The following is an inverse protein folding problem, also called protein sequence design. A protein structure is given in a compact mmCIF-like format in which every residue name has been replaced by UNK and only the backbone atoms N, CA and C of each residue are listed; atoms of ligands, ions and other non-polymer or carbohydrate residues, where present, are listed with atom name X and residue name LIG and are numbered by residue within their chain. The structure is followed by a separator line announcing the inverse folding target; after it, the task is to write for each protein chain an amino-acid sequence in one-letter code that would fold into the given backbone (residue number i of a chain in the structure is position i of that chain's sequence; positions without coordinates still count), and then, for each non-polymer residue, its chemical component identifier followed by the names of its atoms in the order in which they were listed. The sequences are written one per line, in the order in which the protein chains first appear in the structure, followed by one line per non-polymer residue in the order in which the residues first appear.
data_IF_051004863329
#
_entry.id   IF_051004863329
#
_cell.length_a   1.000
_cell.length_b   1.000
_cell.length_c   1.000
_cell.angle_alpha   90.00
_cell.angle_beta   90.00
_cell.angle_gamma   90.00
#
_symmetry.space_group_name_H-M   'P 1'
#
loop_
_entity.id
_entity.type
_entity.pdbx_description
1 polymer ?
#
# COMPACT_ATOMS: atom_id res chain seq x y z
N UNK A 1 9.31 -8.89 26.89
CA UNK A 1 8.70 -7.58 26.52
C UNK A 1 8.89 -7.52 25.15
N UNK A 2 7.32 -7.49 24.37
CA UNK A 2 7.57 -7.31 22.75
C UNK A 2 8.42 -6.35 22.38
N UNK A 3 8.72 -6.88 21.07
CA UNK A 3 9.19 -6.06 20.08
C UNK A 3 8.23 -4.52 19.59
N UNK A 4 6.78 -5.14 19.29
CA UNK A 4 6.28 -4.12 19.11
C UNK A 4 6.20 -2.82 20.19
N UNK A 5 6.45 -3.20 21.35
CA UNK A 5 6.08 -2.09 22.58
C UNK A 5 7.63 -1.10 22.59
N UNK A 6 8.74 -1.16 21.79
CA UNK A 6 9.64 -1.10 22.07
C UNK A 6 9.79 -0.10 20.83
N UNK A 7 9.01 0.15 19.70
CA UNK A 7 8.67 1.07 19.19
C UNK A 7 8.48 2.41 19.82
N UNK A 8 7.52 2.81 20.84
CA UNK A 8 7.81 3.63 21.58
C UNK A 8 8.98 4.34 22.15
N UNK A 9 9.86 4.09 22.14
CA UNK A 9 11.54 4.36 22.43
C UNK A 9 11.55 5.16 20.95
N UNK A 10 11.31 5.16 19.94
CA UNK A 10 11.84 5.12 18.69
C UNK A 10 10.98 6.30 18.36
N UNK A 11 10.07 6.60 19.04
CA UNK A 11 8.98 7.77 18.52
C UNK A 11 9.33 9.22 19.29
N UNK A 12 9.26 10.44 18.14
CA UNK A 12 9.87 11.81 18.64
C UNK A 12 9.01 12.12 19.50
N UNK A 13 8.17 11.85 20.26
CA UNK A 13 6.61 11.93 21.35
C UNK A 13 7.00 11.15 22.54
N UNK A 14 7.88 10.22 22.33
CA UNK A 14 8.18 9.11 23.63
C UNK A 14 9.37 9.69 24.51
N UNK A 15 10.11 10.26 23.73
CA UNK A 15 11.81 10.84 23.95
C UNK A 15 11.55 11.75 25.30
N UNK A 16 10.43 12.32 26.02
CA UNK A 16 10.62 12.70 27.51
C UNK A 16 10.84 11.54 28.45
N UNK A 17 12.11 11.23 28.33
CA UNK A 17 12.87 10.50 28.87
C UNK A 17 13.21 11.58 30.29
N UNK A 18 12.56 11.87 31.05
CA UNK A 18 12.51 12.54 31.88
C UNK A 18 13.47 11.35 32.97
N UNK A 19 14.66 11.98 33.68
CA UNK A 19 15.50 11.39 34.66
C UNK A 19 15.12 11.35 35.81
N UNK A 20 14.02 11.77 35.77
CA UNK A 20 13.86 12.03 37.16
C UNK A 20 12.26 11.10 37.79
N UNK A 21 12.04 10.19 36.64
CA UNK A 21 11.57 8.60 37.05
C UNK A 21 11.92 8.04 38.06
N UNK A 22 12.15 8.16 39.03
CA UNK A 22 13.04 7.48 40.01
C UNK A 22 12.25 5.46 39.70
N UNK A 23 12.37 4.95 39.47
CA UNK A 23 11.66 3.30 38.51
C UNK A 23 12.08 2.72 40.22
N UNK A 24 11.31 2.54 41.04
CA UNK A 24 11.45 2.17 42.55
C UNK A 24 11.30 0.76 42.43
N UNK A 25 10.79 0.13 41.12
CA UNK A 25 10.89 -1.58 40.66
C UNK A 25 12.26 -1.90 40.57
N UNK A 26 13.20 -2.96 40.80
CA UNK A 26 13.82 -3.71 39.53
C UNK A 26 13.79 -4.25 39.08
N UNK A 27 12.46 -4.85 38.62
CA UNK A 27 11.96 -5.21 37.39
C UNK A 27 11.45 -4.47 35.96
N UNK A 28 11.93 -3.04 36.35
CA UNK A 28 11.49 -2.34 35.31
C UNK A 28 12.51 -2.09 34.33
N UNK A 29 12.02 -2.33 33.12
CA UNK A 29 13.04 -2.15 31.71
C UNK A 29 13.67 -0.92 31.59
N UNK A 30 14.82 -0.68 31.29
CA UNK A 30 15.38 0.98 31.26
C UNK A 30 15.49 1.04 29.84
N UNK A 31 15.63 1.99 29.54
CA UNK A 31 15.92 2.25 27.62
C UNK A 31 17.45 1.30 27.33
N UNK A 32 18.55 1.38 28.15
CA UNK A 32 19.71 0.81 28.03
C UNK A 32 19.47 -0.21 27.72
N UNK A 33 18.12 -1.37 28.71
CA UNK A 33 17.99 -2.97 28.75
C UNK A 33 17.50 -3.19 27.20
N UNK A 34 16.32 -2.45 26.90
CA UNK A 34 15.70 -2.29 25.67
C UNK A 34 16.99 -1.97 24.34
N UNK A 35 17.87 -1.51 24.37
CA UNK A 35 18.75 -1.31 23.40
C UNK A 35 19.89 -2.37 23.61
N UNK A 36 20.22 -3.11 24.42
CA UNK A 36 21.37 -4.37 24.68
C UNK A 36 20.22 -5.53 23.88
N UNK A 37 18.85 -5.68 24.52
CA UNK A 37 17.66 -6.36 23.99
C UNK A 37 17.89 -6.55 22.25
N UNK A 38 17.86 -5.58 21.71
CA UNK A 38 17.94 -5.31 20.06
C UNK A 38 19.55 -5.29 19.82
N UNK A 39 20.64 -5.13 20.25
CA UNK A 39 21.44 -5.78 20.06
C UNK A 39 22.09 -7.21 20.14
N UNK A 40 21.44 -8.07 21.05
CA UNK A 40 21.68 -8.84 20.90
C UNK A 40 20.52 -9.78 19.75
N UNK A 41 19.66 -8.90 19.89
CA UNK A 41 18.11 -9.72 18.91
C UNK A 41 19.02 -9.34 17.23
N UNK A 42 19.62 -8.35 17.20
CA UNK A 42 20.63 -8.50 15.89
C UNK A 42 21.45 -9.41 15.70
N UNK A 43 22.44 -9.64 16.25
CA UNK A 43 23.35 -10.44 16.37
C UNK A 43 22.69 -12.12 15.96
N UNK A 44 21.54 -12.35 16.38
CA UNK A 44 20.59 -13.31 16.28
C UNK A 44 19.42 -14.12 15.36
N UNK A 45 18.86 -12.66 15.36
CA UNK A 45 17.53 -12.68 14.44
C UNK A 45 18.15 -11.32 13.43
N UNK A 46 18.89 -10.88 12.66
CA UNK A 46 19.31 -9.98 12.17
C UNK A 46 18.05 -9.68 11.05
N UNK A 47 17.45 -10.80 10.33
CA UNK A 47 16.68 -10.44 9.21
C UNK A 47 15.66 -10.12 9.55
N UNK A 48 15.16 -10.85 10.66
CA UNK A 48 13.61 -10.66 11.18
C UNK A 48 13.47 -8.96 11.68
N UNK A 49 14.54 -8.85 12.79
CA UNK A 49 14.83 -7.32 13.02
C UNK A 49 14.76 -6.47 12.22
N UNK A 50 15.60 -6.41 11.03
CA UNK A 50 15.63 -5.42 9.58
C UNK A 50 14.29 -5.60 9.33
N UNK A 51 13.55 -6.62 9.09
CA UNK A 51 12.30 -6.72 8.33
C UNK A 51 11.15 -5.91 9.19
N UNK A 52 11.27 -6.25 10.28
CA UNK A 52 10.45 -5.22 11.54
C UNK A 52 10.95 -3.71 11.34
N UNK A 53 12.06 -3.31 11.64
CA UNK A 53 12.22 -1.60 11.47
C UNK A 53 11.83 -0.97 10.15
N UNK A 54 12.38 -2.15 9.29
CA UNK A 54 11.66 -1.28 7.79
C UNK A 54 9.93 -1.56 6.98
N UNK A 55 9.41 -2.27 8.39
CA UNK A 55 7.87 -2.40 7.93
C UNK A 55 7.25 -0.84 8.90
N UNK A 56 7.95 -0.70 10.25
CA UNK A 56 7.79 0.03 10.84
C UNK A 56 7.95 1.73 10.49
N UNK A 57 9.12 1.95 9.09
CA UNK A 57 9.61 2.71 8.50
C UNK A 57 10.40 4.01 9.51
N UNK A 58 11.15 2.81 10.60
CA UNK A 58 12.02 3.64 11.19
C UNK A 58 13.21 3.65 10.25
N UNK A 59 13.45 2.90 9.79
CA UNK A 59 15.25 2.65 9.03
C UNK A 59 15.06 2.02 7.59
N UNK A 60 15.32 2.93 6.68
CA UNK A 60 15.27 2.43 5.64
C UNK A 60 16.56 1.86 4.99
N UNK A 61 17.32 1.91 5.59
CA UNK A 61 18.61 0.66 5.73
C UNK A 61 18.24 -0.62 6.15
N UNK A 62 17.45 -0.85 7.16
CA UNK A 62 16.93 -2.06 7.83
C UNK A 62 16.13 -2.39 6.57
N UNK A 63 14.86 -1.90 6.22
CA UNK A 63 14.16 -2.21 5.07
C UNK A 63 14.84 -3.01 3.36
N UNK A 64 16.20 -1.99 2.78
CA UNK A 64 16.72 -3.02 2.04
C UNK A 64 17.99 -4.00 2.90
N UNK A 65 18.28 -4.16 3.80
CA UNK A 65 18.75 -5.21 4.09
C UNK A 65 17.71 -6.39 4.57
N UNK A 66 16.72 -5.80 4.87
CA UNK A 66 15.42 -7.47 4.55
C UNK A 66 14.97 -7.66 2.91
N UNK A 67 15.17 -6.94 2.09
CA UNK A 67 14.51 -7.12 0.92
C UNK A 67 15.89 -7.68 0.22
N UNK A 68 16.91 -7.37 0.64
CA UNK A 68 18.50 -8.01 -0.05
C UNK A 68 18.50 -9.69 0.55
N UNK A 69 17.72 -9.58 1.89
CA UNK A 69 18.50 -11.44 3.06
C UNK A 69 17.09 -11.84 2.10
N UNK A 70 15.55 -11.09 2.19
CA UNK A 70 14.57 -12.12 1.33
C UNK A 70 15.01 -12.26 0.04
N UNK A 71 15.83 -11.57 -1.09
CA UNK A 71 16.35 -12.23 -2.02
C UNK A 71 17.00 -13.15 -2.55
N UNK A 72 18.17 -13.35 -1.31
CA UNK A 72 19.61 -14.11 -0.99
C UNK A 72 18.41 -15.31 -0.74
N UNK A 73 17.41 -15.50 0.14
CA UNK A 73 16.17 -16.95 0.29
C UNK A 73 15.60 -17.54 -0.71
N UNK A 74 14.86 -16.32 -1.47
CA UNK A 74 14.41 -16.73 -2.62
C UNK A 74 14.81 -17.36 -4.02
N UNK A 75 16.45 -17.01 -4.07
CA UNK A 75 17.40 -17.13 -5.14
C UNK A 75 17.74 -19.25 -4.37
N UNK A 76 18.22 -19.48 -3.41
CA UNK A 76 18.19 -20.17 -2.88
C UNK A 76 17.14 -21.13 -2.37
N UNK A 77 15.94 -21.19 -2.19
CA UNK A 77 14.66 -21.43 -2.27
C UNK A 77 13.71 -21.63 -3.56
N UNK A 78 14.13 -20.73 -4.71
CA UNK A 78 12.95 -20.86 -5.64
C UNK A 78 13.04 -22.63 -6.47
N UNK A 79 12.00 -22.91 -6.72
CA UNK A 79 11.43 -23.86 -7.31
C UNK A 79 12.04 -24.48 -8.71
N UNK A 80 12.08 -25.48 -9.53
CA UNK A 80 12.61 -26.06 -10.04
C UNK A 80 11.87 -25.30 -11.07
N UNK A 81 10.91 -25.23 -11.24
CA UNK A 81 9.86 -24.57 -11.98
C UNK A 81 10.51 -22.94 -12.45
N UNK A 82 10.59 -22.32 -11.34
CA UNK A 82 10.74 -20.76 -11.22
C UNK A 82 12.47 -20.79 -12.10
N UNK A 83 13.14 -21.41 -11.36
CA UNK A 83 14.49 -21.49 -11.94
C UNK A 83 14.74 -21.76 -13.15
N UNK A 84 13.80 -22.84 -13.53
CA UNK A 84 13.83 -23.33 -15.78
C UNK A 84 13.48 -22.21 -16.30
N UNK A 85 12.44 -21.31 -15.91
CA UNK A 85 11.39 -20.20 -16.37
C UNK A 85 12.65 -18.99 -16.54
N UNK A 86 13.30 -18.36 -15.62
CA UNK A 86 13.95 -17.06 -15.10
C UNK A 86 15.10 -17.75 -15.50
N UNK A 87 16.13 -18.60 -15.66
CA UNK A 87 17.26 -19.18 -16.68
C UNK A 87 18.15 -18.25 -16.03
N UNK A 88 18.86 -17.09 -16.46
CA UNK A 88 20.05 -16.44 -16.47
C UNK A 88 19.38 -15.02 -15.54
N UNK A 89 18.22 -14.41 -15.77
CA UNK A 89 17.34 -13.68 -14.97
C UNK A 89 16.89 -13.90 -13.63
N UNK A 90 17.33 -15.03 -13.05
CA UNK A 90 16.84 -15.70 -11.68
C UNK A 90 17.13 -14.49 -10.74
N UNK A 91 18.34 -14.38 -10.46
CA UNK A 91 18.67 -13.16 -9.67
C UNK A 91 17.79 -11.75 -9.23
N UNK A 92 17.66 -11.59 -10.59
CA UNK A 92 16.95 -10.20 -10.73
C UNK A 92 15.29 -10.68 -10.75
N UNK A 93 14.81 -11.62 -11.11
CA UNK A 93 13.55 -12.36 -11.01
C UNK A 93 13.51 -11.99 -9.25
N UNK A 94 14.18 -12.75 -8.54
CA UNK A 94 14.39 -12.98 -7.19
C UNK A 94 13.92 -11.94 -5.89
N UNK A 95 14.65 -10.80 -6.50
CA UNK A 95 14.77 -9.53 -6.04
C UNK A 95 13.56 -8.77 -6.09
N UNK A 96 12.92 -8.56 -7.15
CA UNK A 96 11.70 -7.76 -7.76
C UNK A 96 10.28 -8.91 -6.74
N UNK A 97 10.75 -10.01 -6.99
CA UNK A 97 9.80 -10.54 -6.22
C UNK A 97 9.64 -10.42 -4.66
N UNK A 98 11.28 -10.59 -4.35
CA UNK A 98 11.16 -9.85 -2.81
C UNK A 98 10.97 -8.43 -2.24
N UNK A 99 11.13 -7.49 -3.39
CA UNK A 99 11.00 -6.18 -3.14
C UNK A 99 8.90 -6.00 -2.97
N UNK A 100 8.04 -6.99 -4.09
CA UNK A 100 6.87 -7.10 -3.57
C UNK A 100 6.64 -8.16 -2.23
N UNK A 101 6.66 -9.13 -2.30
CA UNK A 101 6.58 -9.60 -1.05
C UNK A 101 6.94 -9.05 0.37
N UNK A 102 8.07 -8.17 0.17
CA UNK A 102 8.54 -6.81 1.32
C UNK A 102 7.26 -5.97 1.41
N UNK A 103 6.88 -5.35 0.40
CA UNK A 103 5.91 -4.27 0.21
C UNK A 103 4.43 -4.80 0.71
N UNK A 104 4.35 -6.10 0.10
CA UNK A 104 2.88 -6.89 0.66
C UNK A 104 2.75 -6.88 2.25
N UNK A 105 3.92 -7.46 3.01
CA UNK A 105 4.71 -7.59 4.59
C UNK A 105 4.26 -6.42 5.24
N UNK A 106 5.02 -5.43 4.60
CA UNK A 106 5.36 -3.62 5.16
C UNK A 106 3.95 -3.16 5.31
N UNK A 107 2.65 -3.53 3.96
CA UNK A 107 1.55 -3.00 4.13
C UNK A 107 0.78 -2.64 5.32
N UNK A 108 -0.07 -1.87 5.38
CA UNK A 108 -0.95 -1.43 6.49
C UNK A 108 -2.09 -0.75 5.77
N UNK A 109 -2.96 -0.20 6.79
CA UNK A 109 -4.44 1.00 6.25
C UNK A 109 -3.94 1.91 5.70
N UNK A 110 -2.57 2.46 6.36
CA UNK A 110 -2.20 3.88 6.13
C UNK A 110 -1.08 4.09 4.94
N UNK A 111 -1.03 2.48 4.61
CA UNK A 111 0.09 2.62 3.04
C UNK A 111 -0.58 2.75 2.13
N UNK A 112 -0.25 4.43 1.45
CA UNK A 112 -0.48 5.17 0.00
C UNK A 112 0.26 4.56 -1.47
N UNK A 113 -0.82 4.52 -2.29
CA UNK A 113 -0.06 4.35 -3.32
C UNK A 113 -1.11 5.08 -4.99
N UNK A 114 0.01 5.58 -5.42
CA UNK A 114 -0.73 5.91 -6.68
C UNK A 114 -1.87 5.72 -7.36
N UNK A 115 -2.83 6.84 -7.47
CA UNK A 115 -4.19 6.30 -7.86
C UNK A 115 -4.42 5.87 -9.34
N UNK A 116 -5.04 4.58 -9.49
CA UNK A 116 -4.30 3.61 -10.83
C UNK A 116 -5.25 4.46 -12.08
N UNK A 117 -6.48 5.05 -11.70
CA UNK A 117 -7.22 6.19 -12.54
C UNK A 117 -6.95 7.07 -13.40
N UNK A 118 -5.70 7.71 -12.39
CA UNK A 118 -5.45 9.25 -12.50
C UNK A 118 -3.28 9.30 -12.73
N UNK A 119 -2.98 7.76 -12.72
CA UNK A 119 -1.63 7.66 -12.20
C UNK A 119 -1.02 8.29 -11.43
N UNK A 120 -1.12 8.92 -10.71
CA UNK A 120 -0.42 9.80 -9.87
C UNK A 120 -1.06 11.44 -9.79
N UNK A 121 -1.63 11.74 -10.91
CA UNK A 121 -2.05 13.10 -11.04
C UNK A 121 -2.78 13.81 -10.63
N UNK A 122 -3.80 13.12 -9.97
CA UNK A 122 -4.71 13.70 -9.18
C UNK A 122 -6.00 14.12 -10.28
N UNK A 123 -5.62 14.26 -11.35
CA UNK A 123 -6.48 14.76 -12.52
C UNK A 123 -6.72 14.16 -14.05
N UNK A 124 -8.02 13.97 -14.33
CA UNK A 124 -7.70 13.19 -15.81
C UNK A 124 -8.69 14.40 -16.81
N UNK A 125 -7.73 14.36 -17.68
CA UNK A 125 -7.86 14.62 -19.22
C UNK A 125 -9.88 14.09 -19.78
N UNK A 126 -10.62 15.25 -19.64
CA UNK A 126 -11.75 14.41 -20.41
C UNK A 126 -12.24 15.41 -21.25
N UNK A 127 -12.49 15.38 -22.75
CA UNK A 127 -13.23 16.00 -23.60
C UNK A 127 -14.60 16.39 -23.54
N UNK A 128 -14.41 17.84 -22.88
CA UNK A 128 -16.26 18.45 -23.13
C UNK A 128 -16.72 18.85 -24.35
N UNK A 129 -17.36 18.40 -24.67
CA UNK A 129 -18.08 19.17 -25.67
C UNK A 129 -19.11 20.71 -25.20
N UNK A 130 -19.04 21.57 -25.00
CA UNK A 130 -19.56 22.66 -25.07
C UNK A 130 -20.45 23.26 -26.41
N UNK A 131 -22.04 23.69 -26.22
CA UNK A 131 -22.32 24.29 -27.30
C UNK A 131 -21.87 26.11 -26.90
N UNK A 132 -21.68 26.78 -28.18
CA UNK A 132 -20.76 27.94 -27.54
C UNK A 132 -22.02 28.64 -29.03
N UNK A 133 -22.00 29.96 -28.64
CA UNK A 133 -23.55 30.81 -29.22
C UNK A 133 -22.81 32.09 -29.49
N UNK A 134 -22.57 32.22 -30.70
CA UNK A 134 -22.07 33.82 -31.29
C UNK A 134 -22.07 34.82 -30.69
N UNK A 135 -23.07 35.36 -30.46
CA UNK A 135 -23.78 36.21 -29.96
C UNK A 135 -24.42 35.95 -28.35
N UNK A 136 -23.67 35.72 -27.36
CA UNK A 136 -24.02 35.41 -25.95
C UNK A 136 -24.95 36.39 -25.22
N UNK A 137 -25.51 36.21 -24.67
CA UNK A 137 -26.69 37.46 -23.73
C UNK A 137 -27.75 38.20 -24.42
N UNK A 138 -27.93 37.45 -25.11
CA UNK A 138 -28.76 38.27 -26.35
C UNK A 138 -28.53 39.43 -26.75
N UNK A 139 -27.45 39.75 -27.39
CA UNK A 139 -26.85 40.78 -27.39
C UNK A 139 -27.29 40.49 -29.37
N UNK A 140 -27.73 41.27 -30.32
CA UNK A 140 -27.93 41.40 -31.57
C UNK A 140 -26.80 41.77 -32.37
N UNK A 141 -26.36 41.11 -33.77
CA UNK A 141 -25.23 42.03 -34.15
C UNK A 141 -26.08 43.06 -35.09
N UNK A 142 -25.22 44.28 -35.16
CA UNK A 142 -25.48 45.10 -35.87
C UNK A 142 -26.31 45.14 -37.05
N UNK A 143 -26.16 44.10 -37.69
CA UNK A 143 -26.60 43.64 -38.83
C UNK A 143 -28.43 43.56 -38.59
N UNK A 144 -28.62 42.75 -37.42
CA UNK A 144 -29.81 42.47 -37.23
C UNK A 144 -30.70 43.40 -36.47
N UNK A 145 -30.21 44.34 -35.60
CA UNK A 145 -30.95 45.29 -35.65
C UNK A 145 -31.21 46.53 -36.38
N UNK A 146 -30.88 46.06 -37.56
CA UNK A 146 -31.38 47.11 -39.55
C UNK A 146 -32.34 45.94 -39.85
N UNK A 147 -32.54 44.84 -40.09
CA UNK A 147 -33.16 43.26 -40.68
C UNK A 147 -34.79 43.48 -39.81
N UNK A 148 -35.48 43.84 -38.78
CA UNK A 148 -36.60 43.64 -38.29
C UNK A 148 -36.38 41.93 -37.55
N UNK A 149 -35.43 41.73 -37.54
CA UNK A 149 -35.13 40.07 -36.41
C UNK A 149 -35.47 40.33 -35.15
N UNK A 150 -36.40 40.05 -34.35
CA UNK A 150 -36.89 40.20 -33.43
C UNK A 150 -36.48 38.95 -32.48
N UNK A 151 -36.27 37.61 -33.36
CA UNK A 151 -35.67 36.59 -32.31
C UNK A 151 -34.51 36.73 -32.08
N UNK A 152 -33.89 35.73 -30.97
CA UNK A 152 -32.53 35.22 -30.52
C UNK A 152 -32.28 34.20 -32.07
N UNK A 153 -32.90 33.52 -32.31
CA UNK A 153 -33.13 32.05 -33.26
C UNK A 153 -32.51 32.64 -34.65
N UNK A 154 -32.59 34.08 -35.03
CA UNK A 154 -32.72 34.82 -35.97
C UNK A 154 -30.96 34.85 -36.44
N UNK A 155 -30.27 34.96 -35.12
CA UNK A 155 -28.55 35.09 -35.50
C UNK A 155 -27.53 34.57 -34.68
N UNK A 156 -28.87 33.69 -33.61
CA UNK A 156 -27.83 33.22 -33.07
C UNK A 156 -26.99 31.68 -33.47
N UNK A 157 -26.18 31.54 -33.93
CA UNK A 157 -25.38 30.45 -34.48
C UNK A 157 -24.58 29.73 -33.16
N UNK A 158 -25.08 28.30 -33.08
CA UNK A 158 -24.58 27.42 -32.31
C UNK A 158 -23.44 26.44 -32.89
N UNK A 159 -22.31 26.44 -32.24
CA UNK A 159 -21.19 25.89 -32.66
C UNK A 159 -20.81 25.08 -31.94
N UNK A 160 -20.73 23.56 -31.82
CA UNK A 160 -20.23 22.86 -30.91
C UNK A 160 -18.58 23.03 -30.97
N UNK A 161 -17.81 23.22 -29.63
CA UNK A 161 -16.22 22.94 -29.25
C UNK A 161 -16.43 21.97 -28.13
N UNK A 162 -14.73 21.36 -28.78
CA UNK A 162 -15.07 20.77 -27.98
C UNK A 162 -13.62 20.69 -27.19
N UNK A 163 -13.39 21.12 -25.76
CA UNK A 163 -12.25 21.41 -25.20
C UNK A 163 -11.88 20.33 -24.15
N UNK A 164 -10.69 20.14 -24.07
CA UNK A 164 -9.84 19.30 -23.12
C UNK A 164 -9.99 19.94 -21.78
N UNK A 165 -10.83 19.46 -21.00
CA UNK A 165 -10.53 20.44 -19.73
C UNK A 165 -10.38 18.72 -18.67
N UNK A 166 -9.19 19.39 -17.78
CA UNK A 166 -8.89 18.81 -16.44
C UNK A 166 -9.80 18.73 -15.23
N UNK A 167 -10.60 17.76 -15.07
CA UNK A 167 -11.35 16.97 -13.63
C UNK A 167 -10.63 16.60 -12.42
N UNK A 168 -11.42 17.21 -11.94
CA UNK A 168 -10.87 16.23 -10.75
C UNK A 168 -10.89 14.47 -10.57
N UNK A 169 -9.60 13.43 -10.59
CA UNK A 169 -9.72 12.39 -10.12
C UNK A 169 -11.13 11.90 -9.41
N UNK A 170 -12.27 11.40 -9.53
CA UNK A 170 -12.98 10.82 -8.59
C UNK A 170 -12.36 9.81 -7.67
N UNK A 171 -11.66 8.84 -7.96
CA UNK A 171 -11.02 7.78 -7.69
C UNK A 171 -10.33 8.18 -6.56
N UNK A 172 -9.75 9.21 -6.36
CA UNK A 172 -8.33 9.65 -5.39
C UNK A 172 -8.83 10.98 -5.12
N UNK A 173 -10.05 11.40 -5.26
CA UNK A 173 -10.50 12.81 -4.78
C UNK A 173 -9.77 14.08 -4.97
N UNK A 174 -8.93 13.84 -6.39
CA UNK A 174 -7.95 15.00 -6.76
C UNK A 174 -6.45 14.47 -6.10
N UNK A 175 -6.19 14.04 -5.11
CA UNK A 175 -5.22 13.33 -4.25
C UNK A 175 -4.08 12.95 -5.40
N UNK A 176 -4.42 12.22 -6.08
CA UNK A 176 -3.45 11.85 -7.00
C UNK A 176 -3.32 9.72 -5.94
N UNK A 177 -3.25 10.00 -4.84
CA UNK A 177 -3.01 8.66 -3.67
C UNK A 177 -4.18 8.09 -3.10
N UNK A 178 -4.26 6.33 -3.04
CA UNK A 178 -5.40 5.76 -2.41
C UNK A 178 -4.86 5.26 -1.70
N UNK A 179 -5.27 5.10 -0.34
CA UNK A 179 -5.57 4.48 0.42
C UNK A 179 -5.57 2.56 1.16
N UNK A 180 -4.55 1.87 1.52
CA UNK A 180 -4.57 0.67 0.99
C UNK A 180 -5.91 0.12 1.74
N UNK A 181 -6.45 1.37 2.94
CA UNK A 181 -7.62 1.10 3.65
C UNK A 181 -8.77 0.15 3.15
N UNK A 182 -9.44 -0.98 4.00
CA UNK A 182 -10.69 -1.74 2.99
C UNK A 182 -11.74 -0.71 3.51
N UNK A 183 -13.10 -1.07 2.38
CA UNK A 183 -14.20 -0.44 2.92
C UNK A 183 -14.74 -0.52 3.94
N UNK A 184 -14.20 -1.52 4.94
CA UNK A 184 -14.80 -2.10 5.94
C UNK A 184 -14.15 -0.74 7.52
N UNK A 185 -13.84 0.33 6.96
CA UNK A 185 -12.78 1.42 7.57
C UNK A 185 -12.09 1.10 8.46
N UNK A 186 -11.42 0.19 7.61
CA UNK A 186 -9.69 -0.68 8.22
C UNK A 186 -10.04 -1.34 9.62
N UNK A 187 -11.40 -1.56 9.97
CA UNK A 187 -11.84 -2.98 11.25
C UNK A 187 -11.58 -4.09 11.10
N UNK A 188 -11.12 -4.67 9.52
CA UNK A 188 -11.43 -6.31 9.63
C UNK A 188 -13.01 -6.63 9.60
N UNK A 189 -14.04 -5.86 10.14
CA UNK A 189 -14.95 -6.37 10.84
C UNK A 189 -15.93 -5.81 9.78
N UNK A 190 -17.10 -6.48 9.97
CA UNK A 190 -18.77 -5.58 8.75
C UNK A 190 -19.94 -6.07 9.55
N UNK A 191 -20.48 -5.11 9.84
CA UNK A 191 -22.15 -5.33 10.58
C UNK A 191 -22.70 -6.27 9.43
N UNK A 192 -23.15 -7.82 10.53
CA UNK A 192 -24.16 -8.74 9.77
C UNK A 192 -25.44 -8.24 10.36
N UNK A 193 -26.18 -7.85 9.15
CA UNK A 193 -27.39 -7.11 9.84
C UNK A 193 -28.42 -8.21 9.92
N UNK A 194 -28.09 -9.42 9.28
CA UNK A 194 -29.21 -10.72 9.48
C UNK A 194 -29.07 -10.91 10.96
N UNK A 195 -27.69 -11.37 11.36
CA UNK A 195 -27.46 -11.78 13.10
C UNK A 195 -28.01 -10.59 13.79
N UNK A 196 -27.73 -9.76 13.11
CA UNK A 196 -28.08 -8.53 14.11
C UNK A 196 -29.31 -7.77 14.41
N UNK A 197 -30.21 -8.46 13.28
CA UNK A 197 -31.74 -8.40 13.21
C UNK A 197 -32.13 -9.82 14.13
N UNK A 198 -31.61 -10.99 13.98
CA UNK A 198 -31.69 -12.21 14.88
C UNK A 198 -32.16 -11.63 16.41
N UNK A 199 -31.06 -11.33 16.45
CA UNK A 199 -30.23 -11.16 18.17
C UNK A 199 -30.51 -10.15 18.94
N UNK A 200 -31.16 -8.51 17.96
CA UNK A 200 -31.48 -7.88 18.58
C UNK A 200 -30.25 -6.46 19.40
N UNK A 201 -29.03 -7.15 18.56
CA UNK A 201 -27.74 -6.25 18.91
C UNK A 201 -27.06 -6.29 17.90
N UNK A 202 -26.05 -5.78 17.80
CA UNK A 202 -24.81 -5.73 17.07
C UNK A 202 -23.70 -6.90 17.00
N UNK A 203 -24.18 -7.52 15.46
CA UNK A 203 -23.21 -8.63 15.47
C UNK A 203 -22.04 -8.47 14.21
N UNK A 204 -21.00 -8.74 14.99
CA UNK A 204 -20.08 -8.27 13.19
C UNK A 204 -19.14 -9.90 12.80
N UNK A 205 -19.16 -9.59 11.47
CA UNK A 205 -18.14 -11.06 10.78
C UNK A 205 -17.28 -10.14 10.52
N UNK A 206 -16.44 -11.31 9.99
CA UNK A 206 -14.84 -10.85 9.59
C UNK A 206 -15.47 -10.43 7.70
N UNK A 207 -14.77 -9.57 7.51
CA UNK A 207 -14.60 -8.51 6.19
C UNK A 207 -14.61 -9.55 5.16
N UNK A 208 -14.86 -10.53 3.91
CA UNK A 208 -14.93 -11.13 3.18
C UNK A 208 -13.85 -10.51 2.09
N UNK A 209 -13.69 -9.07 1.80
CA UNK A 209 -12.93 -8.19 1.47
C UNK A 209 -11.07 -8.23 1.68
N UNK A 210 -11.13 -8.43 2.46
CA UNK A 210 -9.74 -8.13 3.36
C UNK A 210 -9.86 -9.23 4.16
N UNK A 211 -10.11 -10.28 4.76
CA UNK A 211 -10.02 -11.06 5.17
C UNK A 211 -10.15 -11.01 6.86
N UNK A 212 -10.68 -10.08 6.95
CA UNK A 212 -9.68 -9.42 8.37
C UNK A 212 -8.77 -8.18 8.89
N UNK A 213 -8.30 -8.32 7.52
CA UNK A 213 -6.93 -7.44 8.02
C UNK A 213 -7.52 -5.89 7.74
N UNK A 214 -8.17 -5.58 7.46
CA UNK A 214 -8.41 -4.11 7.45
C UNK A 214 -8.02 -2.80 6.23
N UNK A 215 -7.03 -4.00 5.41
CA UNK A 215 -6.41 -3.36 3.98
C UNK A 215 -6.55 -4.45 3.05
N UNK A 216 -6.39 -3.59 2.01
CA UNK A 216 -6.39 -4.75 0.41
C UNK A 216 -5.09 -5.04 0.58
N UNK A 217 -5.04 -6.48 -0.09
CA UNK A 217 -3.61 -7.18 -0.22
C UNK A 217 -3.03 -6.55 -1.72
N UNK A 218 -1.98 -6.52 -2.35
CA UNK A 218 -1.08 -6.07 -3.43
C UNK A 218 -1.76 -6.96 -4.51
N UNK A 219 -2.11 -6.67 -5.36
CA UNK A 219 -2.53 -6.95 -6.92
C UNK A 219 -1.69 -8.00 -7.47
N UNK A 220 -1.26 -8.88 -7.13
CA UNK A 220 -0.33 -9.97 -7.66
C UNK A 220 0.28 -9.83 -9.40
N UNK A 221 -1.37 -9.34 -10.01
CA UNK A 221 -0.73 -8.46 -11.42
C UNK A 221 0.38 -7.61 -11.63
N UNK A 222 0.25 -6.85 -10.58
CA UNK A 222 1.38 -5.81 -10.49
C UNK A 222 2.58 -6.81 -10.58
N UNK A 223 3.10 -7.61 -9.52
CA UNK A 223 4.28 -8.30 -9.32
C UNK A 223 4.11 -9.18 -11.05
N UNK A 224 3.20 -9.84 -11.64
CA UNK A 224 3.81 -10.56 -12.89
C UNK A 224 4.41 -9.41 -13.75
N UNK A 225 3.55 -7.88 -13.89
CA UNK A 225 3.76 -7.49 -14.90
C UNK A 225 5.45 -6.47 -14.65
N UNK A 226 5.72 -6.24 -12.96
CA UNK A 226 7.18 -6.17 -13.68
C UNK A 226 8.54 -7.72 -13.77
N UNK A 227 7.66 -9.16 -13.45
CA UNK A 227 8.21 -10.03 -13.94
C UNK A 227 8.14 -9.99 -15.79
N UNK A 228 7.44 -9.91 -16.01
CA UNK A 228 7.26 -9.91 -17.64
C UNK A 228 8.27 -8.88 -18.80
N UNK A 229 8.95 -8.17 -17.62
CA UNK A 229 10.02 -6.82 -18.13
C UNK A 229 11.25 -7.82 -18.07
N UNK A 230 11.11 -8.67 -17.45
CA UNK A 230 12.38 -9.24 -17.44
C UNK A 230 12.21 -10.59 -18.01
N UNK A 231 11.54 -11.17 -18.26
CA UNK A 231 11.00 -12.67 -18.84
C UNK A 231 9.31 -12.26 -19.65
N UNK A 232 9.57 -11.48 -20.70
CA UNK A 232 8.10 -11.49 -21.47
C UNK A 232 7.56 -12.91 -21.81
N UNK A 233 8.33 -14.01 -22.13
CA UNK A 233 7.44 -15.24 -22.46
C UNK A 233 6.65 -15.85 -21.59
N UNK A 234 6.80 -15.61 -20.22
CA UNK A 234 6.07 -15.54 -19.25
C UNK A 234 4.65 -15.79 -19.26
N UNK A 235 4.73 -17.24 -19.36
CA UNK A 235 2.78 -17.41 -19.45
C UNK A 235 1.70 -17.18 -18.10
N UNK A 236 0.77 -16.33 -18.00
CA UNK A 236 0.06 -16.19 -16.70
C UNK A 236 -0.55 -17.53 -16.12
N UNK A 237 -0.60 -18.49 -16.63
CA UNK A 237 -0.52 -19.96 -16.10
C UNK A 237 0.46 -20.48 -15.54
N UNK A 238 1.70 -20.40 -15.78
CA UNK A 238 3.12 -20.37 -15.15
C UNK A 238 3.09 -19.51 -14.10
N UNK A 239 2.56 -18.12 -13.86
CA UNK A 239 2.55 -17.38 -12.84
C UNK A 239 1.97 -17.52 -11.90
N UNK A 240 0.55 -18.03 -12.06
CA UNK A 240 -0.62 -18.22 -11.00
C UNK A 240 -0.10 -19.37 -10.19
N UNK A 241 0.17 -20.86 -10.98
CA UNK A 241 0.71 -21.95 -10.63
C UNK A 241 1.98 -22.35 -9.90
N UNK A 242 2.95 -21.57 -10.14
CA UNK A 242 4.42 -21.68 -9.80
C UNK A 242 4.71 -20.26 -8.79
N UNK A 243 5.02 -19.05 -9.64
CA UNK A 243 5.76 -17.99 -9.17
C UNK A 243 4.69 -17.21 -7.77
N UNK A 244 3.91 -16.65 -8.58
CA UNK A 244 2.46 -16.64 -7.50
C UNK A 244 2.43 -17.04 -5.95
N UNK A 245 2.48 -18.57 -6.19
CA UNK A 245 2.65 -19.41 -4.69
C UNK A 245 3.92 -19.15 -4.11
N UNK A 246 4.58 -18.96 -5.03
CA UNK A 246 6.38 -19.00 -4.59
C UNK A 246 6.37 -17.36 -4.28
N UNK A 247 6.07 -16.39 -4.15
CA UNK A 247 6.07 -15.12 -3.79
C UNK A 247 5.03 -14.85 -2.39
N UNK A 248 3.87 -15.87 -2.50
CA UNK A 248 3.39 -15.62 -1.57
C UNK A 248 4.01 -16.31 -0.04
N UNK A 249 5.03 -17.62 -0.72
CA UNK A 249 5.98 -17.83 0.54
C UNK A 249 6.70 -17.06 1.32
N UNK A 250 7.01 -16.15 0.30
CA UNK A 250 8.13 -15.28 0.63
C UNK A 250 7.55 -14.26 1.57
N UNK A 251 6.60 -14.03 1.39
CA UNK A 251 5.66 -13.31 2.62
C UNK A 251 5.40 -13.75 3.79
N UNK A 252 5.60 -15.06 3.92
CA UNK A 252 5.47 -16.09 5.18
C UNK A 252 6.41 -16.08 5.73
N UNK A 253 7.79 -15.63 5.11
CA UNK A 253 8.62 -15.76 5.77
C UNK A 253 9.33 -14.80 6.29
N UNK A 254 8.62 -13.56 5.90
CA UNK A 254 8.92 -11.87 6.23
C UNK A 254 8.09 -12.66 7.55
N UNK A 255 6.66 -12.83 8.03
CA UNK A 255 5.78 -12.80 9.34
C UNK A 255 6.93 -14.44 10.09
N UNK A 256 7.05 -14.87 9.23
CA UNK A 256 8.14 -15.97 10.32
C UNK A 256 9.29 -15.61 10.93
N UNK A 257 10.24 -14.76 10.33
CA UNK A 257 11.36 -14.21 10.43
C UNK A 257 11.12 -13.07 11.91
N UNK A 258 10.33 -12.02 11.63
CA UNK A 258 9.88 -11.19 12.36
C UNK A 258 9.45 -11.94 14.03
N UNK A 259 8.68 -12.68 13.68
CA UNK A 259 8.19 -13.66 14.81
C UNK A 259 9.33 -14.25 15.70
N UNK A 260 10.26 -14.63 14.87
CA UNK A 260 11.67 -14.91 15.38
C UNK A 260 12.64 -14.20 16.06
N UNK A 261 12.55 -12.88 15.22
CA UNK A 261 13.23 -11.63 16.22
C UNK A 261 12.58 -11.22 17.42
N UNK A 262 11.29 -11.55 17.52
CA UNK A 262 10.44 -11.00 18.44
C UNK A 262 10.58 -12.16 19.52
N UNK A 263 10.67 -13.15 19.26
CA UNK A 263 10.75 -13.85 20.48
C UNK A 263 12.11 -14.11 21.11
N UNK A 264 13.54 -13.96 20.05
CA UNK A 264 14.79 -13.23 20.66
C UNK A 264 15.13 -12.17 21.24
N UNK A 265 13.71 -11.32 21.21
CA UNK A 265 13.86 -10.15 21.74
C UNK A 265 13.18 -9.79 23.35
N UNK A 266 12.35 -10.71 23.19
CA UNK A 266 11.35 -11.38 24.27
C UNK A 266 12.35 -11.96 25.42
N UNK A 267 13.05 -12.88 24.80
CA UNK A 267 14.22 -13.46 25.85
C UNK A 267 15.25 -12.84 26.23
N UNK A 268 15.95 -12.15 25.31
CA UNK A 268 17.28 -11.03 26.00
C UNK A 268 16.37 -9.64 26.86
N UNK A 269 15.09 -9.84 26.81
CA UNK A 269 14.38 -8.71 27.82
C UNK A 269 13.40 -9.34 28.89
N UNK A 270 13.81 -10.67 28.73
CA UNK A 270 13.26 -11.34 30.24
C UNK A 270 14.35 -11.13 31.98
N UNK A 271 14.44 -10.60 32.58
CA UNK A 271 14.86 -11.35 33.49
C UNK A 271 14.22 -11.91 34.46
#
# INVERSE_FOLDING_TARGET
MKLEASLKHFSPQGMHISDNVKSTSPNRLNGTDIMTGIGVTSSRARFGLAAFFGKAGISKTDEQLAVQALARHAIDTAPKNVRKAAGKALGRCCLVLAEFAFAEYSRSAETTGACRVCSGLGKIQTTVTERKVTYPWGKAPYWAKRSRATRPSDWEKWSEVTAIVNRKCEACDGKGEINARCRCGGSGQVLDRKATKEKGIPVYKTCERCSGNGFSTMPSTAAYKAILKLIPELHIRTWTRNWKPFCDALVDICWRQERHADKEFQQATSF
#
